data_IF_153033690391
#
_entry.id   IF_153033690391
#
_cell.length_a   1.000
_cell.length_b   1.000
_cell.length_c   1.000
_cell.angle_alpha   90.00
_cell.angle_beta   90.00
_cell.angle_gamma   90.00
#
_symmetry.space_group_name_H-M   'P 1'
#
loop_
_entity.id
_entity.type
_entity.pdbx_description
1 polymer ?
#
# COMPACT_ATOMS: atom_id res chain seq x y z
N UNK A 1 23.11 67.19 -4.42
CA UNK A 1 21.34 66.47 -4.20
C UNK A 1 20.48 66.99 -5.50
N UNK A 2 19.99 66.27 -5.88
CA UNK A 2 19.32 65.91 -7.16
C UNK A 2 18.94 66.53 -7.95
N UNK A 3 18.91 66.46 -9.41
CA UNK A 3 19.18 64.98 -10.11
C UNK A 3 16.84 64.78 -10.45
N UNK A 4 16.20 65.51 -11.04
CA UNK A 4 15.21 64.99 -11.76
C UNK A 4 14.52 65.94 -12.58
N UNK A 5 14.23 65.37 -13.51
CA UNK A 5 13.21 65.84 -14.96
C UNK A 5 13.94 66.14 -16.15
N UNK A 6 14.52 65.82 -16.87
CA UNK A 6 14.71 65.45 -18.28
C UNK A 6 14.69 63.97 -18.55
N UNK A 7 14.59 63.45 -19.81
CA UNK A 7 13.21 63.46 -20.87
C UNK A 7 12.75 62.64 -20.98
N UNK A 8 11.61 63.38 -21.07
CA UNK A 8 10.11 62.30 -21.53
C UNK A 8 10.09 62.71 -22.99
N UNK A 9 10.57 62.23 -24.25
CA UNK A 9 10.66 62.31 -25.80
C UNK A 9 11.87 61.66 -26.29
N UNK A 10 11.22 60.62 -26.86
CA UNK A 10 12.60 59.55 -27.66
C UNK A 10 11.75 58.79 -27.90
N UNK A 11 10.08 58.62 -27.74
CA UNK A 11 9.44 57.14 -28.55
C UNK A 11 8.71 57.54 -29.44
N UNK A 12 9.28 58.20 -30.77
CA UNK A 12 8.17 58.12 -31.91
C UNK A 12 9.02 58.44 -33.42
N UNK A 13 10.26 57.82 -33.57
CA UNK A 13 10.87 57.67 -34.94
C UNK A 13 11.97 56.42 -35.40
N UNK A 14 11.47 55.36 -35.11
CA UNK A 14 12.12 54.20 -36.34
C UNK A 14 11.52 52.77 -36.23
N UNK A 15 10.50 52.80 -37.42
CA UNK A 15 10.26 52.02 -38.16
C UNK A 15 10.21 51.88 -39.56
N UNK A 16 11.39 51.78 -40.13
CA UNK A 16 11.41 51.72 -41.58
C UNK A 16 11.02 50.22 -41.90
N UNK A 17 10.28 49.41 -43.27
CA UNK A 17 10.52 48.31 -43.40
C UNK A 17 11.41 47.20 -43.54
N UNK A 18 10.69 46.31 -43.56
CA UNK A 18 11.10 44.60 -44.20
C UNK A 18 11.05 43.10 -43.44
N UNK A 19 10.24 42.90 -44.51
CA UNK A 19 10.54 41.31 -44.15
C UNK A 19 9.12 40.53 -43.62
N UNK A 20 8.49 40.08 -44.86
CA UNK A 20 7.47 38.54 -44.83
C UNK A 20 8.44 37.53 -44.22
N UNK A 21 7.85 36.71 -43.40
CA UNK A 21 8.60 35.50 -42.73
C UNK A 21 7.48 34.99 -42.18
N UNK A 22 7.78 33.51 -42.98
CA UNK A 22 6.46 32.62 -42.75
C UNK A 22 6.56 32.22 -41.57
N UNK A 23 4.92 32.03 -41.01
CA UNK A 23 5.00 31.93 -39.54
C UNK A 23 4.88 29.98 -39.47
N UNK A 24 6.07 29.58 -38.91
CA UNK A 24 6.56 27.82 -38.61
C UNK A 24 4.97 27.72 -36.97
N UNK A 25 4.43 26.56 -36.83
CA UNK A 25 3.49 26.34 -36.14
C UNK A 25 3.87 26.49 -34.66
N UNK A 26 2.54 27.62 -34.02
CA UNK A 26 2.77 27.61 -32.95
C UNK A 26 3.12 26.79 -31.68
N UNK A 27 3.36 26.99 -30.55
CA UNK A 27 3.62 25.95 -29.29
C UNK A 27 1.89 25.28 -29.38
N UNK A 28 1.02 25.66 -29.48
CA UNK A 28 -0.23 25.18 -28.94
C UNK A 28 -0.69 24.65 -30.44
N UNK A 29 -0.23 25.02 -31.65
CA UNK A 29 -0.63 23.80 -32.80
C UNK A 29 -0.28 22.24 -32.56
N UNK A 30 1.62 22.60 -32.17
CA UNK A 30 2.14 21.56 -31.94
C UNK A 30 1.68 20.56 -31.11
N UNK A 31 1.36 21.29 -29.59
CA UNK A 31 0.71 20.46 -29.13
C UNK A 31 -0.62 19.38 -29.51
N UNK A 32 -1.55 20.27 -29.35
CA UNK A 32 -3.06 19.70 -30.32
C UNK A 32 -2.55 18.50 -31.28
N UNK A 33 -1.35 18.90 -32.24
CA UNK A 33 -0.97 17.73 -33.16
C UNK A 33 -0.65 16.72 -32.42
N UNK A 34 -0.02 16.92 -31.04
CA UNK A 34 0.54 15.69 -30.59
C UNK A 34 -0.04 15.33 -29.39
N UNK A 35 -1.09 16.39 -29.11
CA UNK A 35 -2.27 15.21 -28.49
C UNK A 35 -3.32 14.17 -29.25
N UNK A 36 -3.27 14.51 -30.49
CA UNK A 36 -4.33 14.09 -31.72
C UNK A 36 -3.37 12.88 -32.32
N UNK A 37 -1.85 12.76 -31.76
CA UNK A 37 -1.88 11.43 -32.14
C UNK A 37 -1.36 10.29 -30.95
N UNK A 38 -1.08 10.82 -29.91
CA UNK A 38 -1.53 9.94 -28.80
C UNK A 38 -2.67 9.50 -28.49
N UNK A 39 -3.94 10.30 -28.88
CA UNK A 39 -5.24 9.51 -28.93
C UNK A 39 -5.41 8.44 -30.44
N UNK A 40 -4.70 8.40 -31.19
CA UNK A 40 -4.59 7.34 -32.24
C UNK A 40 -3.75 6.53 -31.82
N UNK A 41 -2.89 6.69 -30.99
CA UNK A 41 -2.04 5.43 -30.40
C UNK A 41 -2.94 5.00 -29.45
N UNK A 42 -3.32 5.25 -28.41
CA UNK A 42 -4.30 4.66 -27.52
C UNK A 42 -5.60 4.03 -28.24
N UNK A 43 -6.15 4.48 -29.51
CA UNK A 43 -7.13 3.00 -30.16
C UNK A 43 -6.55 2.30 -30.79
N UNK A 44 -5.28 2.04 -30.96
CA UNK A 44 -4.87 1.26 -31.96
C UNK A 44 -3.68 -0.08 -31.10
N UNK A 45 -4.66 0.22 -29.30
CA UNK A 45 -3.76 -0.76 -28.43
C UNK A 45 -4.62 -1.24 -28.07
N UNK A 46 -5.61 -2.42 -28.34
CA UNK A 46 -6.52 -3.40 -27.88
C UNK A 46 -5.78 -4.01 -27.43
N UNK A 47 -5.88 -4.67 -25.69
CA UNK A 47 -5.39 -5.56 -25.24
C UNK A 47 -5.47 -6.79 -25.50
N UNK A 48 -4.75 -7.56 -26.13
CA UNK A 48 -4.60 -9.12 -26.23
C UNK A 48 -4.63 -10.23 -25.06
N UNK A 49 -5.74 -10.58 -24.49
CA UNK A 49 -5.28 -11.35 -23.00
C UNK A 49 -4.92 -12.61 -23.34
N UNK A 50 -3.72 -12.67 -22.66
CA UNK A 50 -3.11 -13.99 -22.70
C UNK A 50 -3.83 -14.89 -21.71
N UNK A 51 -5.13 -15.65 -22.08
CA UNK A 51 -5.35 -17.45 -21.68
C UNK A 51 -4.14 -18.22 -21.40
N UNK A 52 -3.73 -18.11 -20.97
CA UNK A 52 -2.71 -19.94 -20.04
C UNK A 52 -3.79 -20.55 -19.38
N UNK A 53 -4.26 -21.63 -20.50
CA UNK A 53 -4.64 -22.92 -20.17
C UNK A 53 -3.88 -24.11 -19.53
N UNK A 54 -3.75 -24.62 -18.42
CA UNK A 54 -3.42 -25.50 -18.03
C UNK A 54 -3.62 -27.29 -18.29
N UNK A 55 -2.32 -27.98 -19.39
CA UNK A 55 -2.85 -29.29 -20.13
C UNK A 55 -2.40 -29.89 -18.68
N UNK A 56 -3.64 -30.76 -18.16
CA UNK A 56 -4.22 -31.70 -17.19
C UNK A 56 -3.57 -32.99 -18.04
N UNK A 57 -1.83 -33.29 -17.79
CA UNK A 57 -1.48 -34.61 -17.83
C UNK A 57 -2.56 -35.85 -17.08
N UNK A 58 -2.89 -36.83 -17.84
CA UNK A 58 -3.96 -38.21 -17.24
C UNK A 58 -2.98 -39.26 -17.45
N UNK A 59 -2.68 -39.96 -16.23
CA UNK A 59 -2.70 -41.30 -16.26
C UNK A 59 -2.19 -40.87 -14.75
N UNK A 60 -3.32 -42.23 -13.68
CA UNK A 60 -3.16 -43.15 -14.10
C UNK A 60 -4.81 -43.90 -12.72
N UNK A 61 -4.91 -44.92 -13.03
CA UNK A 61 -6.22 -45.26 -12.09
C UNK A 61 -5.66 -46.25 -10.90
N UNK A 62 -6.45 -46.01 -9.91
CA UNK A 62 -7.20 -47.30 -9.14
C UNK A 62 -6.92 -46.93 -7.67
N UNK A 63 -8.13 -46.84 -6.92
CA UNK A 63 -8.00 -47.77 -5.28
C UNK A 63 -9.31 -47.34 -5.31
N UNK A 64 -10.38 -48.28 -4.83
CA UNK A 64 -10.81 -49.04 -4.03
C UNK A 64 -12.41 -47.78 -4.04
N UNK A 65 -13.46 -48.07 -4.01
CA UNK A 65 -14.67 -47.49 -3.58
C UNK A 65 -15.16 -48.40 -2.06
N UNK A 66 -15.16 -46.49 -1.20
CA UNK A 66 -15.92 -46.76 0.15
C UNK A 66 -16.81 -45.52 -0.25
N UNK A 67 -17.79 -45.66 0.22
CA UNK A 67 -18.97 -44.95 0.46
C UNK A 67 -18.96 -43.96 1.31
N UNK A 68 -18.85 -42.66 0.03
CA UNK A 68 -18.71 -41.47 0.51
C UNK A 68 -19.85 -40.68 0.90
N UNK A 69 -20.14 -40.71 2.63
CA UNK A 69 -21.08 -39.86 2.79
C UNK A 69 -20.85 -38.41 1.97
N UNK A 70 -21.80 -37.56 1.50
CA UNK A 70 -21.85 -36.41 1.34
C UNK A 70 -20.68 -35.83 1.81
N UNK A 71 -19.10 -35.35 1.20
CA UNK A 71 -18.81 -33.97 2.19
C UNK A 71 -18.83 -33.23 1.53
N UNK A 72 -19.11 -31.94 2.57
CA UNK A 72 -19.86 -30.63 2.50
C UNK A 72 -18.80 -30.25 1.45
N UNK A 73 -19.23 -29.33 0.78
CA UNK A 73 -18.27 -28.61 -0.17
C UNK A 73 -17.27 -27.80 0.73
N UNK A 74 -16.42 -28.05 1.44
CA UNK A 74 -14.98 -27.24 2.03
C UNK A 74 -14.68 -26.02 1.38
N UNK A 75 -15.03 -25.89 0.18
CA UNK A 75 -14.88 -24.23 -0.21
C UNK A 75 -15.37 -23.40 -0.45
N UNK A 76 -17.04 -23.66 0.19
CA UNK A 76 -18.23 -22.66 0.65
C UNK A 76 -17.72 -21.34 1.61
N UNK A 77 -17.67 -20.38 1.17
CA UNK A 77 -17.40 -19.19 1.64
C UNK A 77 -18.64 -19.25 2.80
N UNK A 78 -18.33 -18.17 4.46
CA UNK A 78 -19.27 -17.88 5.35
C UNK A 78 -19.88 -16.78 4.48
N UNK A 79 -20.75 -15.89 4.83
CA UNK A 79 -22.08 -14.71 4.23
C UNK A 79 -21.61 -13.84 5.37
N UNK A 80 -21.70 -12.22 4.79
CA UNK A 80 -22.09 -11.94 5.90
C UNK A 80 -23.78 -11.58 6.17
N UNK A 81 -24.11 -11.59 5.36
CA UNK A 81 -25.85 -12.21 6.11
C UNK A 81 -25.92 -13.07 7.32
N UNK A 82 -25.16 -13.99 7.46
CA UNK A 82 -24.77 -14.76 8.51
C UNK A 82 -24.38 -14.11 10.11
N UNK A 83 -23.73 -12.82 9.97
CA UNK A 83 -23.35 -12.30 11.16
C UNK A 83 -24.02 -12.53 12.19
N UNK A 84 -23.70 -12.87 13.47
CA UNK A 84 -24.08 -12.89 14.78
C UNK A 84 -23.17 -11.80 15.18
N UNK A 85 -24.26 -11.13 15.99
CA UNK A 85 -23.67 -9.62 16.81
C UNK A 85 -23.38 -10.19 18.43
N UNK A 86 -22.40 -9.63 18.95
CA UNK A 86 -22.51 -9.98 20.27
C UNK A 86 -21.97 -8.66 21.30
N UNK A 87 -22.30 -7.64 20.99
CA UNK A 87 -22.23 -6.26 21.54
C UNK A 87 -21.74 -5.83 22.76
N UNK A 88 -20.47 -5.24 23.18
CA UNK A 88 -20.48 -5.00 24.05
C UNK A 88 -20.77 -3.44 24.81
N UNK A 89 -21.27 -2.79 26.25
CA UNK A 89 -21.20 -1.62 26.37
C UNK A 89 -20.39 -0.48 25.87
N UNK A 90 -20.85 0.13 25.24
CA UNK A 90 -19.37 1.29 24.63
C UNK A 90 -18.54 2.05 25.13
N UNK A 91 -17.18 1.30 25.70
CA UNK A 91 -16.15 1.81 26.13
C UNK A 91 -15.48 2.81 25.78
N UNK A 92 -15.74 3.80 25.19
CA UNK A 92 -14.80 4.81 25.19
C UNK A 92 -15.28 6.21 24.51
N UNK A 93 -15.26 7.24 25.21
CA UNK A 93 -14.78 8.63 25.07
C UNK A 93 -13.04 8.59 24.20
N UNK A 94 -13.51 8.80 22.86
CA UNK A 94 -12.23 8.92 21.84
C UNK A 94 -11.38 9.99 22.60
N UNK A 95 -10.25 9.71 23.01
CA UNK A 95 -9.07 11.19 23.48
C UNK A 95 -8.09 11.42 21.95
N UNK A 96 -8.17 12.29 21.07
CA UNK A 96 -7.31 12.42 20.18
C UNK A 96 -6.40 12.41 19.70
N UNK A 97 -6.07 13.15 21.72
CA UNK A 97 -4.54 14.00 21.63
C UNK A 97 -3.54 12.30 22.30
N UNK A 98 -4.04 11.21 22.62
CA UNK A 98 -3.52 10.04 22.69
C UNK A 98 -3.06 8.70 21.99
N UNK A 99 -3.86 8.80 20.76
CA UNK A 99 -3.58 8.42 19.59
C UNK A 99 -2.42 8.02 18.88
N UNK A 100 -1.71 6.60 19.67
CA UNK A 100 -0.65 6.01 18.97
C UNK A 100 -1.37 4.89 17.74
N UNK A 101 -0.23 4.93 16.42
CA UNK A 101 -0.24 4.30 15.23
C UNK A 101 -0.25 2.82 16.09
N UNK A 102 -2.13 1.89 16.14
CA UNK A 102 -2.03 0.54 16.38
C UNK A 102 -2.07 0.52 17.82
N UNK A 103 -2.18 1.25 18.52
CA UNK A 103 -2.00 1.26 20.26
C UNK A 103 -3.56 0.93 20.85
N UNK A 104 -4.47 1.70 20.48
CA UNK A 104 -5.98 1.77 20.69
C UNK A 104 -6.73 0.97 19.72
N UNK A 105 -7.61 0.19 20.40
CA UNK A 105 -8.49 -0.57 19.58
C UNK A 105 -9.99 -0.26 20.08
N UNK A 106 -11.11 -0.76 18.98
CA UNK A 106 -12.21 -0.39 19.07
C UNK A 106 -12.75 -1.55 19.89
N UNK A 107 -14.11 -1.15 20.08
CA UNK A 107 -14.85 -2.10 21.24
C UNK A 107 -15.26 -3.55 20.40
N UNK A 108 -15.09 -3.93 19.14
CA UNK A 108 -15.42 -5.09 18.80
C UNK A 108 -14.51 -5.42 17.95
N UNK A 109 -14.71 -6.80 17.58
CA UNK A 109 -13.53 -7.44 16.38
C UNK A 109 -14.65 -8.16 15.47
N UNK A 110 -14.40 -8.82 14.21
CA UNK A 110 -15.06 -9.66 13.62
C UNK A 110 -13.84 -10.99 13.84
N UNK A 111 -14.58 -12.11 13.96
CA UNK A 111 -13.69 -13.87 13.63
C UNK A 111 -14.97 -14.33 13.13
N UNK A 112 -14.08 -15.45 12.21
CA UNK A 112 -14.39 -16.80 11.84
C UNK A 112 -13.56 -17.85 11.49
N UNK A 113 -13.44 -18.64 11.66
CA UNK A 113 -12.94 -20.33 11.83
C UNK A 113 -13.51 -20.90 10.64
N UNK A 114 -11.97 -21.62 9.68
CA UNK A 114 -12.15 -22.68 8.89
C UNK A 114 -11.50 -23.82 9.55
N UNK A 115 -12.31 -24.86 9.15
CA UNK A 115 -11.78 -26.40 10.04
C UNK A 115 -12.18 -27.46 8.67
N UNK A 116 -10.71 -27.72 8.03
CA UNK A 116 -11.05 -28.46 6.88
C UNK A 116 -12.04 -29.88 7.15
N UNK A 117 -13.21 -29.86 6.14
CA UNK A 117 -13.88 -31.00 5.94
C UNK A 117 -15.21 -30.58 7.17
N UNK A 118 -15.42 -29.90 7.47
CA UNK A 118 -16.57 -28.43 8.19
C UNK A 118 -16.29 -27.14 7.38
N UNK A 119 -16.11 -26.58 6.45
CA UNK A 119 -16.10 -25.35 6.21
C UNK A 119 -15.35 -23.92 7.20
N UNK A 120 -16.49 -23.56 6.60
CA UNK A 120 -16.12 -21.77 7.48
C UNK A 120 -17.62 -21.64 8.90
N UNK A 121 -17.08 -21.25 9.72
CA UNK A 121 -18.01 -21.38 11.02
C UNK A 121 -19.05 -19.84 10.47
N UNK A 122 -20.41 -19.85 11.67
CA UNK A 122 -20.82 -18.76 11.41
C UNK A 122 -19.96 -17.09 11.88
N UNK A 123 -19.44 -16.44 10.77
CA UNK A 123 -18.85 -14.88 11.54
C UNK A 123 -19.41 -14.32 12.59
N UNK A 124 -19.05 -13.67 13.18
CA UNK A 124 -19.16 -13.12 14.48
C UNK A 124 -18.55 -11.98 14.41
N UNK A 125 -19.43 -10.27 14.85
CA UNK A 125 -18.97 -9.52 15.50
C UNK A 125 -19.09 -9.33 17.03
N UNK A 126 -18.25 -9.57 17.73
CA UNK A 126 -18.40 -9.24 19.27
C UNK A 126 -17.05 -8.46 19.89
N UNK A 127 -16.99 -8.73 21.44
CA UNK A 127 -16.19 -8.05 21.91
C UNK A 127 -14.87 -8.40 21.34
N UNK A 128 -13.78 -6.88 21.60
CA UNK A 128 -12.64 -6.47 21.09
C UNK A 128 -11.49 -7.56 22.40
N UNK A 129 -11.31 -8.87 22.00
CA UNK A 129 -10.64 -9.82 23.04
C UNK A 129 -9.60 -10.50 22.96
N UNK A 130 -8.86 -11.41 23.60
CA UNK A 130 -7.85 -12.18 23.03
C UNK A 130 -8.01 -13.42 22.55
N UNK A 131 -7.62 -14.05 21.39
CA UNK A 131 -7.47 -14.81 20.68
C UNK A 131 -6.63 -16.17 21.34
N UNK A 132 -7.12 -17.20 22.13
CA UNK A 132 -6.69 -18.52 22.25
C UNK A 132 -5.92 -19.43 20.86
N UNK A 133 -5.12 -19.49 21.32
CA UNK A 133 -4.08 -20.53 20.43
C UNK A 133 -3.69 -21.59 20.44
N UNK A 134 -3.59 -22.60 20.30
CA UNK A 134 -3.04 -23.93 20.55
C UNK A 134 -1.60 -23.98 20.56
N UNK A 135 -0.48 -24.11 21.55
CA UNK A 135 0.61 -24.02 21.61
C UNK A 135 1.21 -24.29 20.39
N UNK A 136 1.22 -25.68 19.82
CA UNK A 136 1.41 -25.89 18.61
C UNK A 136 0.84 -25.57 17.55
N UNK A 137 0.30 -24.23 17.76
CA UNK A 137 -0.60 -23.25 16.07
C UNK A 137 0.87 -23.09 15.48
N UNK A 138 0.63 -23.51 13.97
CA UNK A 138 1.73 -23.19 13.03
C UNK A 138 2.27 -21.77 12.65
N UNK A 139 0.84 -20.69 12.86
CA UNK A 139 1.55 -19.19 13.15
C UNK A 139 2.56 -18.89 14.11
N UNK A 140 2.57 -19.42 15.23
CA UNK A 140 3.79 -19.54 16.12
C UNK A 140 5.25 -20.11 16.17
N UNK A 141 5.35 -20.96 15.17
CA UNK A 141 6.13 -22.04 14.96
C UNK A 141 6.79 -21.50 13.75
N UNK A 142 5.82 -21.37 12.40
CA UNK A 142 6.22 -20.90 11.26
C UNK A 142 5.95 -19.89 10.64
N UNK A 143 5.55 -18.77 11.30
CA UNK A 143 4.41 -17.13 10.39
C UNK A 143 3.64 -18.14 9.47
N UNK A 144 2.75 -18.41 9.68
CA UNK A 144 1.73 -19.26 8.81
C UNK A 144 0.90 -17.98 9.16
N UNK A 145 0.90 -16.85 8.29
CA UNK A 145 -0.06 -15.99 9.06
C UNK A 145 0.10 -15.05 7.64
N UNK A 146 -0.75 -13.81 7.02
CA UNK A 146 -0.81 -13.03 6.27
C UNK A 146 -2.17 -11.70 7.13
N UNK A 147 -1.73 -10.27 6.55
CA UNK A 147 -2.62 -9.73 7.07
C UNK A 147 -2.77 -8.51 5.56
N UNK A 148 -3.75 -7.58 6.06
CA UNK A 148 -3.84 -5.98 5.05
C UNK A 148 -3.99 -4.87 6.05
N UNK A 149 -3.58 -3.75 5.22
CA UNK A 149 -3.94 -2.52 6.03
C UNK A 149 -4.90 -1.53 5.04
N UNK A 150 -6.46 -1.05 6.00
CA UNK A 150 -6.64 -0.05 4.93
C UNK A 150 -7.15 1.15 5.96
N UNK A 151 -7.82 2.20 5.78
CA UNK A 151 -8.23 3.36 6.39
C UNK A 151 -9.95 3.30 6.27
N UNK A 152 -10.43 3.19 6.48
CA UNK A 152 -11.61 4.05 6.88
C UNK A 152 -11.66 5.68 7.25
N UNK A 153 -12.69 6.83 6.52
CA UNK A 153 -12.31 8.32 6.80
C UNK A 153 -13.66 8.90 7.33
N UNK A 154 -13.75 9.76 7.61
CA UNK A 154 -15.12 10.16 8.09
C UNK A 154 -15.08 11.21 6.85
N UNK A 155 -16.22 10.84 5.73
CA UNK A 155 -16.03 12.29 5.16
C UNK A 155 -16.91 13.60 5.02
N UNK A 156 -16.75 14.52 4.53
CA UNK A 156 -17.18 15.61 4.70
C UNK A 156 -18.68 15.89 4.81
N UNK A 157 -19.45 14.81 4.13
CA UNK A 157 -21.19 14.77 3.75
C UNK A 157 -21.39 13.55 5.21
N UNK A 158 -20.86 13.34 5.85
CA UNK A 158 -21.20 12.79 7.30
C UNK A 158 -20.93 10.88 7.06
N UNK A 159 -20.69 10.61 6.00
CA UNK A 159 -20.50 8.92 5.55
C UNK A 159 -18.99 8.71 6.16
N UNK A 160 -18.97 7.51 6.62
CA UNK A 160 -17.75 6.83 6.18
C UNK A 160 -17.60 6.43 4.92
N UNK A 161 -16.04 6.12 4.73
CA UNK A 161 -15.21 5.97 3.58
C UNK A 161 -14.45 5.12 3.58
N UNK A 162 -14.59 3.89 3.02
CA UNK A 162 -13.08 2.92 2.71
C UNK A 162 -12.73 3.66 1.07
N UNK A 163 -11.02 3.54 1.17
CA UNK A 163 -10.30 3.53 -0.07
C UNK A 163 -9.67 2.65 -0.79
N UNK A 164 -10.39 2.41 -1.88
CA UNK A 164 -10.02 0.69 -3.11
C UNK A 164 -9.87 -0.25 -1.94
N UNK A 165 -11.28 -0.50 -1.25
CA UNK A 165 -10.96 -1.91 -0.28
C UNK A 165 -11.09 -2.98 -0.80
N UNK A 166 -11.59 -3.09 -2.37
CA UNK A 166 -11.58 -4.27 -3.12
C UNK A 166 -9.90 -4.58 -3.53
N UNK A 167 -9.50 -3.32 -3.38
CA UNK A 167 -7.80 -4.08 -3.77
C UNK A 167 -6.93 -4.63 -2.89
N UNK A 168 -7.66 -4.48 -1.45
CA UNK A 168 -6.79 -5.27 -0.16
C UNK A 168 -7.42 -6.58 -0.18
N UNK A 169 -8.74 -6.43 -0.28
CA UNK A 169 -9.26 -8.01 -0.19
C UNK A 169 -8.58 -8.45 -1.19
N UNK A 170 -8.73 -8.14 -2.18
CA UNK A 170 -7.74 -9.03 -3.46
C UNK A 170 -6.24 -9.27 -2.98
N UNK A 171 -5.45 -8.90 -2.69
CA UNK A 171 -3.95 -9.17 -2.06
C UNK A 171 -4.09 -9.58 -1.03
N UNK A 172 -5.10 -9.30 0.08
CA UNK A 172 -5.20 -10.81 1.54
C UNK A 172 -5.69 -12.10 0.80
N UNK A 173 -6.52 -12.60 -0.29
CA UNK A 173 -6.85 -13.34 -0.93
C UNK A 173 -5.60 -14.00 -1.18
N UNK A 174 -4.83 -13.83 -2.37
CA UNK A 174 -3.66 -13.88 -2.87
C UNK A 174 -2.72 -13.87 -1.44
N UNK A 175 -2.63 -13.68 -1.04
CA UNK A 175 -1.51 -13.77 0.13
C UNK A 175 -1.95 -14.99 1.26
N UNK A 176 -3.18 -15.20 1.31
CA UNK A 176 -3.78 -16.57 2.05
C UNK A 176 -3.74 -17.67 1.09
N UNK A 177 -3.64 -17.43 0.22
CA UNK A 177 -3.40 -18.60 -0.82
C UNK A 177 -2.21 -18.79 -1.66
N UNK A 178 -1.53 -18.12 -1.46
CA UNK A 178 -0.05 -18.25 -1.53
C UNK A 178 0.69 -18.82 0.10
N UNK A 179 0.33 -19.15 0.94
CA UNK A 179 0.26 -19.93 2.02
C UNK A 179 -0.39 -20.75 2.64
N UNK A 180 -1.69 -21.23 1.48
CA UNK A 180 -2.32 -22.55 1.70
C UNK A 180 -3.44 -22.49 2.63
N UNK A 181 -3.48 -21.04 2.87
CA UNK A 181 -5.06 -20.80 4.28
C UNK A 181 -5.97 -21.18 3.36
N UNK A 182 -7.68 -20.92 3.61
CA UNK A 182 -8.35 -21.49 3.61
C UNK A 182 -9.03 -20.29 2.64
N UNK A 183 -9.58 -21.03 1.89
CA UNK A 183 -10.27 -19.56 0.78
C UNK A 183 -11.55 -19.05 1.62
N UNK A 184 -11.88 -18.01 1.06
CA UNK A 184 -12.48 -17.06 1.61
C UNK A 184 -13.36 -16.08 0.46
N UNK A 185 -14.73 -15.62 0.35
CA UNK A 185 -14.75 -14.78 -0.55
C UNK A 185 -15.17 -13.27 -0.47
N UNK A 186 -13.98 -12.37 -0.98
CA UNK A 186 -13.94 -11.19 -0.95
C UNK A 186 -14.58 -10.29 -0.61
N UNK A 187 -16.08 -10.26 -1.96
CA UNK A 187 -16.89 -9.36 -1.56
C UNK A 187 -17.76 -9.70 0.04
N UNK A 188 -17.89 -10.64 0.52
CA UNK A 188 -18.41 -11.35 1.69
C UNK A 188 -17.58 -10.65 3.30
N UNK A 189 -15.95 -10.79 3.24
CA UNK A 189 -15.24 -10.33 3.77
C UNK A 189 -15.49 -8.67 3.94
N UNK A 190 -15.46 -8.55 2.89
CA UNK A 190 -15.92 -6.23 2.26
C UNK A 190 -17.33 -6.39 3.32
N UNK A 191 -18.25 -6.95 3.05
CA UNK A 191 -19.54 -6.69 3.55
C UNK A 191 -19.29 -7.15 5.11
N UNK A 192 -18.82 -7.87 5.58
CA UNK A 192 -18.14 -8.07 6.76
C UNK A 192 -17.28 -6.90 7.38
N UNK A 193 -16.72 -6.58 6.80
CA UNK A 193 -16.03 -5.23 7.43
C UNK A 193 -16.40 -3.78 7.39
N UNK A 194 -17.32 -3.78 6.43
CA UNK A 194 -18.37 -2.81 6.27
C UNK A 194 -19.13 -2.27 7.58
N UNK A 195 -19.79 -3.80 7.99
CA UNK A 195 -20.73 -3.96 9.11
C UNK A 195 -20.02 -3.88 11.05
N UNK A 196 -18.81 -4.29 10.66
CA UNK A 196 -18.04 -3.92 11.45
C UNK A 196 -17.59 -2.17 11.81
N UNK A 197 -17.29 -1.57 10.70
CA UNK A 197 -17.25 -0.39 10.99
C UNK A 197 -18.34 0.71 11.11
N UNK A 198 -19.84 -0.05 10.82
CA UNK A 198 -20.55 0.28 10.98
C UNK A 198 -20.95 0.25 12.44
N UNK A 199 -21.03 -0.68 13.32
CA UNK A 199 -20.75 -1.46 14.39
C UNK A 199 -19.97 -0.01 14.89
N UNK A 200 -19.09 -0.13 14.98
CA UNK A 200 -17.89 1.02 15.64
C UNK A 200 -17.45 2.56 15.14
N UNK A 201 -18.72 2.81 14.59
CA UNK A 201 -18.88 3.95 13.57
C UNK A 201 -18.58 5.50 14.65
N UNK A 202 -18.84 5.20 16.10
CA UNK A 202 -18.77 6.08 16.96
C UNK A 202 -17.19 6.19 17.39
N UNK A 203 -15.96 5.26 17.44
CA UNK A 203 -14.76 5.47 16.91
C UNK A 203 -13.89 6.26 15.92
N UNK A 204 -14.64 6.06 15.14
CA UNK A 204 -14.38 7.21 13.77
C UNK A 204 -13.85 8.46 14.05
N UNK A 205 -12.62 8.76 13.69
CA UNK A 205 -12.51 10.28 13.84
C UNK A 205 -12.61 10.86 13.30
N UNK A 206 -13.54 12.26 13.06
CA UNK A 206 -14.07 12.97 12.01
C UNK A 206 -12.72 14.18 11.57
N UNK A 207 -12.01 14.46 12.55
CA UNK A 207 -10.61 15.50 11.89
C UNK A 207 -10.14 15.21 10.79
N UNK A 208 -9.59 16.35 10.05
CA UNK A 208 -9.08 16.01 8.65
C UNK A 208 -7.51 15.70 9.73
N UNK A 209 -7.01 14.80 8.71
CA UNK A 209 -5.72 13.82 8.84
C UNK A 209 -5.91 12.56 9.92
N UNK A 210 -6.91 12.59 10.13
CA UNK A 210 -7.38 10.74 11.16
C UNK A 210 -8.17 10.50 10.73
N UNK A 211 -7.76 9.04 10.80
CA UNK A 211 -8.95 7.83 10.41
C UNK A 211 -8.81 6.83 11.34
N UNK A 212 -10.12 5.35 10.96
CA UNK A 212 -9.70 4.78 11.23
C UNK A 212 -9.02 3.51 10.14
N UNK A 213 -7.72 2.95 11.40
CA UNK A 213 -6.88 2.12 10.51
C UNK A 213 -7.50 0.64 10.44
N UNK A 214 -8.00 -0.47 9.68
CA UNK A 214 -8.42 -1.61 9.79
C UNK A 214 -7.57 -2.54 9.52
N UNK A 215 -7.51 -3.62 10.16
CA UNK A 215 -6.44 -4.58 10.24
C UNK A 215 -6.83 -6.03 10.21
N UNK A 216 -7.50 -6.86 8.76
CA UNK A 216 -7.76 -7.89 8.28
C UNK A 216 -6.13 -8.68 8.46
N UNK A 217 -6.45 -9.79 9.17
CA UNK A 217 -5.75 -10.80 9.09
C UNK A 217 -6.55 -12.23 9.54
N UNK A 218 -5.43 -12.78 8.91
CA UNK A 218 -5.75 -14.57 8.59
C UNK A 218 -4.60 -15.05 8.92
N UNK A 219 -4.37 -16.74 9.62
CA UNK A 219 -3.47 -17.40 10.00
C UNK A 219 -3.68 -18.80 10.55
N UNK A 220 -2.58 -19.66 10.75
CA UNK A 220 -3.21 -20.98 10.71
C UNK A 220 -3.03 -20.86 12.28
N UNK A 221 -4.37 -22.04 12.58
CA UNK A 221 -4.40 -22.49 14.16
C UNK A 221 -4.48 -23.93 14.41
N UNK A 222 -4.11 -24.65 13.42
CA UNK A 222 -3.80 -26.13 13.21
C UNK A 222 -3.13 -26.66 14.36
N UNK A 223 -3.24 -27.75 14.78
CA UNK A 223 -2.46 -28.46 16.25
C UNK A 223 -1.70 -29.41 16.12
N UNK A 224 -0.57 -28.95 15.05
CA UNK A 224 0.50 -29.49 14.67
C UNK A 224 1.78 -28.84 14.59
N UNK A 225 2.84 -29.59 14.75
CA UNK A 225 4.13 -29.27 14.60
C UNK A 225 4.36 -29.77 12.96
N UNK A 226 3.46 -30.70 12.76
CA UNK A 226 3.93 -30.89 10.84
C UNK A 226 4.02 -29.88 10.31
N UNK A 227 5.15 -29.19 9.14
CA UNK A 227 4.89 -28.71 8.18
C UNK A 227 4.00 -29.21 7.16
N UNK A 228 3.27 -28.59 6.75
CA UNK A 228 2.15 -29.17 5.90
C UNK A 228 0.93 -27.84 5.79
N UNK A 229 -0.23 -28.28 5.16
CA UNK A 229 -1.30 -27.43 4.61
C UNK A 229 -1.87 -27.12 6.06
N UNK A 230 -2.33 -25.82 6.03
CA UNK A 230 -3.51 -26.31 7.99
C UNK A 230 -4.77 -26.34 7.22
N UNK A 231 -5.00 -27.28 8.29
CA UNK A 231 -6.42 -27.72 8.62
C UNK A 231 -7.08 -26.91 9.45
N UNK A 232 -6.99 -25.62 10.28
CA UNK A 232 -7.49 -24.84 10.59
C UNK A 232 -7.15 -23.60 10.46
N UNK A 233 -8.03 -22.49 9.90
CA UNK A 233 -7.48 -21.03 9.68
C UNK A 233 -8.71 -20.04 10.19
N UNK A 234 -7.85 -18.98 11.15
CA UNK A 234 -8.73 -18.10 11.59
C UNK A 234 -8.56 -17.12 10.86
N UNK A 235 -10.05 -16.33 10.90
CA UNK A 235 -9.76 -14.64 10.22
C UNK A 235 -10.81 -14.39 10.66
N UNK A 236 -9.75 -12.86 10.90
CA UNK A 236 -10.28 -11.75 11.78
C UNK A 236 -10.10 -10.55 11.12
N UNK A 237 -11.17 -9.46 11.33
CA UNK A 237 -10.72 -7.37 11.37
C UNK A 237 -10.43 -7.08 12.97
N UNK A 238 -9.76 -6.48 13.35
CA UNK A 238 -9.72 -5.43 14.17
C UNK A 238 -8.91 -4.05 13.65
N UNK A 239 -9.80 -3.22 14.25
CA UNK A 239 -10.13 -1.96 14.17
C UNK A 239 -8.83 -0.68 15.12
N UNK A 240 -8.56 0.44 14.88
CA UNK A 240 -7.47 1.16 15.64
C UNK A 240 -8.31 2.52 15.09
N UNK A 241 -8.40 3.40 15.80
CA UNK A 241 -8.46 4.80 15.48
C UNK A 241 -6.62 5.41 15.41
N UNK A 242 -6.44 6.09 14.43
CA UNK A 242 -5.11 6.44 14.15
C UNK A 242 -5.10 8.02 13.98
N UNK A 243 -3.70 9.21 14.25
CA UNK A 243 -4.10 10.46 14.30
C UNK A 243 -3.14 10.62 12.97
N UNK A 244 -2.75 11.86 12.58
CA UNK A 244 -1.63 12.02 11.33
C UNK A 244 -0.51 11.40 11.34
N UNK A 245 0.42 11.10 10.50
CA UNK A 245 1.63 9.91 10.34
C UNK A 245 2.30 11.19 10.84
N UNK A 246 2.35 12.59 10.44
CA UNK A 246 2.90 13.56 10.54
C UNK A 246 2.15 15.07 10.95
N UNK A 247 2.12 14.83 12.62
CA UNK A 247 1.74 15.92 13.70
C UNK A 247 2.56 17.17 12.76
N UNK A 248 3.14 17.66 12.26
CA UNK A 248 4.36 18.78 12.00
C UNK A 248 3.79 18.78 10.20
N UNK A 249 3.06 18.08 9.93
CA UNK A 249 2.98 18.41 8.13
C UNK A 249 4.22 17.04 7.68
N UNK A 250 4.31 17.10 6.54
CA UNK A 250 5.25 16.21 5.70
C UNK A 250 6.60 16.59 5.34
N UNK A 251 7.36 15.91 6.80
CA UNK A 251 8.37 16.49 6.65
C UNK A 251 9.20 15.00 6.27
N UNK A 252 10.14 15.42 5.32
CA UNK A 252 10.84 14.66 4.95
C UNK A 252 11.96 13.78 5.53
N UNK A 253 12.38 12.48 5.50
CA UNK A 253 13.35 11.67 6.40
C UNK A 253 14.75 11.44 5.55
N UNK A 254 16.02 10.99 6.13
CA UNK A 254 16.78 10.27 5.85
C UNK A 254 16.45 9.11 5.72
N UNK A 255 17.07 8.09 4.87
CA UNK A 255 16.91 6.86 4.51
C UNK A 255 17.83 6.28 4.48
N UNK A 256 18.40 5.22 5.13
CA UNK A 256 19.62 4.10 4.73
C UNK A 256 19.25 3.34 3.85
N UNK A 257 20.36 3.16 2.99
CA UNK A 257 20.39 2.11 2.07
C UNK A 257 21.15 1.18 2.34
N UNK A 258 20.64 -0.01 2.28
CA UNK A 258 20.64 -1.53 2.90
C UNK A 258 21.17 -2.19 1.60
N UNK A 259 22.51 -2.43 1.15
CA UNK A 259 23.13 -2.93 0.34
C UNK A 259 23.45 -4.45 0.83
N UNK A 260 23.00 -4.90 2.03
CA UNK A 260 23.89 -6.50 2.53
C UNK A 260 22.32 -7.24 3.29
N UNK A 261 21.39 -6.60 3.86
CA UNK A 261 20.37 -7.57 3.77
C UNK A 261 19.11 -7.08 2.92
N UNK A 262 18.47 -8.63 2.55
CA UNK A 262 17.44 -8.62 1.44
C UNK A 262 16.28 -8.39 1.95
N UNK A 263 15.29 -7.89 1.24
CA UNK A 263 14.14 -7.87 1.96
C UNK A 263 13.05 -8.91 1.43
N UNK A 264 13.41 -9.18 -0.18
CA UNK A 264 12.55 -10.30 -0.92
C UNK A 264 13.64 -10.75 -1.79
N UNK A 265 13.36 -11.50 -2.54
CA UNK A 265 13.99 -12.28 -4.01
C UNK A 265 13.16 -12.93 -4.79
N UNK A 266 13.65 -13.10 -6.35
CA UNK A 266 13.08 -13.79 -6.96
C UNK A 266 12.02 -15.09 -6.92
N UNK A 267 10.95 -15.50 -6.86
CA UNK A 267 10.49 -16.39 -6.63
C UNK A 267 10.67 -16.69 -4.50
N UNK A 268 10.38 -15.94 -4.13
CA UNK A 268 9.97 -15.61 -2.94
C UNK A 268 8.58 -15.40 -2.59
N UNK A 269 8.34 -14.52 -1.16
CA UNK A 269 7.40 -14.00 -1.29
C UNK A 269 6.55 -12.60 -0.36
N UNK A 270 8.12 -11.81 -1.53
CA UNK A 270 7.74 -10.46 -0.92
C UNK A 270 6.75 -9.55 -1.56
N UNK A 271 6.17 -10.31 -2.77
CA UNK A 271 4.51 -9.71 -3.57
C UNK A 271 3.55 -9.99 -2.59
N UNK A 272 3.64 -10.54 -1.40
CA UNK A 272 2.44 -11.08 -0.57
C UNK A 272 2.52 -10.41 0.94
N UNK A 273 1.37 -10.40 1.34
CA UNK A 273 1.54 -9.65 2.75
C UNK A 273 1.63 -10.74 3.82
N UNK A 274 2.88 -10.92 3.79
CA UNK A 274 3.18 -12.27 4.70
C UNK A 274 4.05 -11.70 5.88
N UNK A 275 3.39 -12.29 7.10
CA UNK A 275 4.29 -12.02 8.10
C UNK A 275 5.89 -12.39 8.68
N UNK A 276 6.33 -13.37 7.95
CA UNK A 276 7.64 -13.63 7.73
C UNK A 276 8.27 -12.65 7.15
N UNK A 277 7.77 -11.65 5.96
CA UNK A 277 8.05 -10.93 5.31
C UNK A 277 8.86 -9.84 5.99
N UNK A 278 8.40 -9.05 7.36
CA UNK A 278 8.35 -8.74 8.45
C UNK A 278 9.20 -8.78 9.59
N UNK A 279 9.11 -9.48 9.94
CA UNK A 279 10.00 -10.30 11.13
C UNK A 279 11.58 -9.76 11.07
N UNK A 280 11.95 -10.52 9.90
CA UNK A 280 13.54 -10.05 9.46
C UNK A 280 13.83 -8.78 9.23
N UNK A 281 12.85 -8.12 9.11
CA UNK A 281 13.13 -6.49 9.17
C UNK A 281 13.85 -5.89 9.94
N UNK A 282 13.43 -6.37 11.22
CA UNK A 282 13.79 -5.60 12.61
C UNK A 282 15.29 -5.44 12.72
N UNK A 283 16.00 -6.24 12.74
CA UNK A 283 17.34 -6.03 12.78
C UNK A 283 17.90 -4.73 11.56
N UNK A 284 17.77 -4.55 10.38
CA UNK A 284 18.48 -3.57 9.31
C UNK A 284 17.48 -2.89 9.92
N UNK A 285 16.19 -2.60 10.65
CA UNK A 285 15.86 -1.14 10.67
C UNK A 285 16.76 -0.58 12.17
N UNK A 286 16.66 -1.59 13.40
CA UNK A 286 17.56 -0.92 14.20
C UNK A 286 19.09 -0.80 13.82
N UNK A 287 20.10 -1.70 12.91
CA UNK A 287 21.32 -0.68 12.78
C UNK A 287 21.20 0.57 11.93
N UNK A 288 19.88 0.60 10.95
CA UNK A 288 20.05 1.90 10.61
C UNK A 288 19.59 3.06 11.34
N UNK A 289 18.87 2.59 12.57
CA UNK A 289 18.72 3.89 13.21
C UNK A 289 20.15 4.57 14.28
N UNK A 290 21.07 3.30 14.74
CA UNK A 290 21.58 3.68 15.57
C UNK A 290 23.07 4.13 14.89
N UNK A 291 23.24 3.00 13.81
CA UNK A 291 24.45 3.39 13.02
C UNK A 291 24.70 4.70 12.18
N UNK A 292 23.59 4.56 11.74
CA UNK A 292 23.73 5.78 10.58
C UNK A 292 22.30 6.85 10.72
N UNK A 293 21.55 6.85 11.98
CA UNK A 293 20.99 7.99 12.10
C UNK A 293 19.89 8.38 11.37
N UNK A 294 19.49 7.23 10.46
CA UNK A 294 18.13 7.07 9.98
C UNK A 294 16.89 6.39 10.47
N UNK A 295 15.74 7.03 10.24
CA UNK A 295 14.55 6.11 11.13
C UNK A 295 13.79 5.18 9.84
N UNK A 296 14.64 5.12 8.78
CA UNK A 296 13.79 4.10 7.85
C UNK A 296 14.88 3.21 6.86
N UNK A 297 14.96 2.25 6.38
CA UNK A 297 15.73 1.44 5.30
C UNK A 297 15.16 1.50 4.00
N UNK A 298 15.81 1.58 3.13
CA UNK A 298 15.75 1.19 1.60
C UNK A 298 16.36 -0.13 1.31
N UNK A 299 15.71 -1.12 0.92
CA UNK A 299 16.35 -2.21 0.43
C UNK A 299 16.37 -2.48 -1.25
N UNK A 300 17.66 -3.07 -1.56
CA UNK A 300 18.61 -2.74 -2.31
C UNK A 300 18.28 -4.74 -3.57
N UNK A 301 18.34 -5.00 -4.17
CA UNK A 301 18.99 -6.17 -5.11
C UNK A 301 19.97 -6.24 -6.10
N UNK A 302 21.03 -6.54 -6.18
CA UNK A 302 22.14 -7.12 -6.66
C UNK A 302 22.11 -8.34 -7.10
N UNK A 303 21.98 -9.06 -8.71
CA UNK A 303 22.25 -10.11 -8.44
C UNK A 303 23.94 -10.77 -8.40
N UNK A 304 24.30 -11.98 -8.02
CA UNK A 304 25.46 -12.13 -8.02
C UNK A 304 26.50 -11.91 -9.07
N UNK A 305 27.94 -11.26 -9.08
CA UNK A 305 28.71 -10.74 -10.31
C UNK A 305 28.39 -9.37 -9.88
N UNK A 306 27.58 -8.70 -10.12
CA UNK A 306 26.90 -7.47 -10.05
C UNK A 306 27.98 -6.08 -9.41
N UNK A 307 28.45 -5.14 -9.69
CA UNK A 307 28.68 -4.29 -9.03
C UNK A 307 27.67 -3.28 -8.35
N UNK A 308 28.15 -2.85 -6.87
CA UNK A 308 27.11 -2.24 -5.78
C UNK A 308 26.48 -1.28 -7.16
N UNK A 309 27.03 -0.30 -7.49
CA UNK A 309 26.38 0.28 -8.21
C UNK A 309 25.05 0.05 -9.43
N UNK A 310 25.26 -1.30 -9.66
CA UNK A 310 24.20 -1.83 -10.58
C UNK A 310 23.32 -2.24 -9.81
N UNK A 311 22.75 -2.23 -8.37
CA UNK A 311 22.25 -2.97 -7.34
C UNK A 311 20.87 -1.88 -7.49
N UNK A 312 19.74 -2.59 -7.50
CA UNK A 312 18.29 -2.28 -8.12
C UNK A 312 17.76 -1.60 -6.35
N UNK A 313 16.90 -0.49 -6.29
CA UNK A 313 15.89 -0.38 -5.16
C UNK A 313 15.05 -0.92 -5.07
N UNK A 314 14.38 -1.76 -4.08
CA UNK A 314 13.55 -2.40 -3.89
C UNK A 314 12.56 -1.64 -3.26
N UNK A 315 12.45 -1.36 -2.39
CA UNK A 315 11.13 -1.01 -1.32
C UNK A 315 11.90 -0.22 -0.27
N UNK A 316 10.99 0.62 0.21
CA UNK A 316 11.26 1.63 1.71
C UNK A 316 11.02 1.15 2.92
N UNK A 317 11.16 0.23 3.94
CA UNK A 317 11.14 -0.35 4.76
C UNK A 317 9.66 -1.30 4.76
N UNK A 318 8.42 -0.34 5.27
CA UNK A 318 7.26 -1.35 4.71
C UNK A 318 6.62 -0.03 3.60
N UNK A 319 6.82 0.30 2.49
CA UNK A 319 6.49 1.25 1.84
C UNK A 319 7.44 1.16 0.12
N UNK A 320 6.36 0.97 -1.09
CA UNK A 320 7.10 0.91 -1.75
C UNK A 320 7.57 2.48 -1.93
N UNK A 321 8.79 2.25 -2.85
CA UNK A 321 9.81 3.64 -3.38
C UNK A 321 9.49 4.75 -4.33
N UNK A 322 9.47 5.82 -4.71
CA UNK A 322 9.08 6.68 -5.97
C UNK A 322 10.43 7.12 -6.09
N UNK A 323 10.61 7.49 -7.17
CA UNK A 323 11.31 8.66 -7.50
C UNK A 323 11.13 9.67 -8.81
N UNK A 324 10.58 10.94 -8.80
CA UNK A 324 10.69 12.01 -9.29
C UNK A 324 11.48 12.13 -10.50
N UNK A 325 11.62 11.86 -11.67
CA UNK A 325 12.86 12.09 -12.70
C UNK A 325 12.34 12.91 -14.10
N UNK A 326 11.70 12.74 -14.82
CA UNK A 326 11.21 13.13 -16.11
C UNK A 326 9.56 12.27 -16.04
N UNK A 327 8.86 11.29 -16.35
CA UNK A 327 7.66 10.84 -16.43
C UNK A 327 8.24 9.15 -15.65
N UNK A 328 6.84 9.29 -16.22
CA UNK A 328 5.80 7.83 -15.20
C UNK A 328 6.54 6.42 -15.62
N UNK A 329 7.36 5.89 -15.23
CA UNK A 329 7.45 4.19 -15.48
C UNK A 329 7.76 3.17 -14.54
N UNK A 330 7.02 2.39 -14.34
CA UNK A 330 7.35 1.32 -13.52
C UNK A 330 8.34 0.57 -14.64
N UNK A 331 9.67 0.67 -13.60
CA UNK A 331 11.27 -0.05 -14.11
C UNK A 331 12.16 -0.25 -13.01
N UNK A 332 13.04 -1.50 -13.30
CA UNK A 332 14.53 -1.28 -12.46
C UNK A 332 14.96 0.12 -12.16
N UNK A 333 15.33 0.76 -11.14
CA UNK A 333 16.43 1.88 -11.12
C UNK A 333 17.51 1.55 -10.37
N UNK A 334 18.69 1.83 -10.70
CA UNK A 334 19.98 1.26 -10.26
C UNK A 334 20.27 2.12 -9.16
N UNK A 335 20.97 1.63 -7.84
CA UNK A 335 21.66 2.94 -7.37
C UNK A 335 22.24 3.92 -8.07
N UNK A 336 23.66 3.28 -8.96
CA UNK A 336 24.12 4.55 -9.46
C UNK A 336 23.62 5.46 -10.62
N UNK A 337 22.41 4.61 -10.86
CA UNK A 337 21.33 5.88 -11.78
C UNK A 337 20.63 6.85 -10.73
N UNK A 338 19.99 6.65 -9.69
CA UNK A 338 19.92 7.83 -9.08
C UNK A 338 20.93 8.70 -8.55
N UNK A 339 22.17 8.11 -7.60
CA UNK A 339 23.65 8.56 -7.79
C UNK A 339 23.81 9.63 -8.72
N UNK A 340 23.95 9.49 -9.94
CA UNK A 340 24.08 10.56 -11.04
C UNK A 340 23.24 11.30 -11.26
N UNK A 341 21.70 10.92 -10.70
CA UNK A 341 20.76 12.04 -10.98
C UNK A 341 20.80 13.08 -10.06
N UNK A 342 21.09 12.12 -8.94
CA UNK A 342 20.99 13.31 -8.01
C UNK A 342 22.24 14.28 -7.85
N UNK A 343 23.38 13.80 -8.62
CA UNK A 343 24.79 14.70 -8.64
C UNK A 343 24.12 15.60 -9.82
N UNK A 344 23.61 15.35 -10.92
CA UNK A 344 23.17 16.12 -11.85
C UNK A 344 22.30 16.91 -11.75
N UNK A 345 21.17 17.30 -10.42
CA UNK A 345 20.13 17.67 -10.44
C UNK A 345 18.90 17.46 -10.80
N UNK A 346 19.07 15.80 -11.59
CA UNK A 346 17.97 15.91 -12.40
C UNK A 346 17.19 14.66 -11.06
N UNK A 347 17.32 14.43 -10.20
CA UNK A 347 16.57 13.79 -8.96
C UNK A 347 15.69 15.02 -7.99
N UNK A 348 14.53 14.66 -8.50
CA UNK A 348 13.65 16.06 -8.30
C UNK A 348 13.16 16.08 -7.02
N UNK A 349 11.82 14.55 -6.78
CA UNK A 349 11.87 14.07 -5.50
C UNK A 349 11.84 12.76 -5.59
N UNK A 350 12.24 12.16 -4.05
CA UNK A 350 11.71 10.74 -4.13
C UNK A 350 10.61 10.56 -2.50
N UNK A 351 9.93 9.75 -2.80
CA UNK A 351 9.00 8.91 -1.40
C UNK A 351 8.45 8.09 -1.34
N UNK A 352 8.45 7.63 -0.26
CA UNK A 352 7.77 6.41 0.14
C UNK A 352 6.62 6.05 -0.06
N UNK A 353 5.56 5.12 -0.33
CA UNK A 353 3.91 5.17 -0.09
C UNK A 353 3.34 4.05 0.38
N UNK A 354 2.77 4.74 1.07
CA UNK A 354 1.62 3.27 1.66
C UNK A 354 0.97 3.87 2.98
N UNK A 355 0.14 3.04 3.02
CA UNK A 355 -1.55 3.19 4.14
C UNK A 355 -1.13 4.05 5.04
N UNK A 356 -0.01 3.88 5.81
CA UNK A 356 0.02 4.53 6.69
C UNK A 356 0.14 6.12 6.63
N UNK A 357 1.05 6.86 6.43
CA UNK A 357 1.70 7.78 5.63
C UNK A 357 1.02 8.31 4.75
N UNK A 358 0.24 7.52 3.96
CA UNK A 358 0.06 8.06 2.35
C UNK A 358 1.09 8.00 1.50
N UNK A 359 1.91 9.22 1.95
CA UNK A 359 3.07 9.26 1.27
C UNK A 359 4.05 9.92 2.44
N UNK A 360 5.21 9.42 1.91
CA UNK A 360 6.70 9.86 3.14
C UNK A 360 7.77 10.59 2.08
N UNK A 361 8.06 11.66 2.55
CA UNK A 361 8.73 12.43 0.79
C UNK A 361 10.10 11.77 2.14
N UNK A 362 11.11 11.83 0.91
CA UNK A 362 12.83 11.34 1.33
C UNK A 362 13.64 12.84 1.11
N UNK A 363 14.32 12.70 2.15
CA UNK A 363 15.54 13.95 1.97
C UNK A 363 16.61 13.41 1.38
N UNK A 364 17.40 12.12 1.85
CA UNK A 364 18.15 11.90 1.14
C UNK A 364 18.33 10.27 1.37
N UNK A 365 19.34 9.66 0.55
CA UNK A 365 19.37 8.33 1.10
C UNK A 365 20.75 8.33 0.92
N UNK A 366 21.24 7.31 2.36
CA UNK A 366 22.56 7.18 3.15
C UNK A 366 23.01 6.00 3.26
N UNK A 367 24.21 6.37 2.04
CA UNK A 367 25.24 5.07 1.73
C UNK A 367 25.97 4.28 3.29
N UNK A 368 26.77 3.33 3.58
CA UNK A 368 27.11 3.14 4.34
C UNK A 368 28.72 3.53 4.64
N UNK A 369 29.07 4.09 3.60
CA UNK A 369 30.39 4.90 3.68
C UNK A 369 29.98 6.21 3.32
N UNK A 370 28.50 6.88 4.14
CA UNK A 370 28.10 8.17 4.39
C UNK A 370 27.95 9.10 3.23
N UNK A 371 28.21 8.35 1.95
CA UNK A 371 27.37 8.78 0.59
C UNK A 371 26.38 9.53 0.82
N UNK A 372 25.65 10.54 0.13
CA UNK A 372 24.61 11.49 -0.04
C UNK A 372 24.12 11.56 -1.47
N UNK A 373 22.88 10.85 -1.21
CA UNK A 373 22.04 10.90 -2.69
C UNK A 373 20.92 11.62 -2.47
N UNK A 374 21.22 13.12 -2.51
CA UNK A 374 19.63 14.41 -1.90
C UNK A 374 18.97 14.29 -3.47
N UNK A 375 17.51 14.39 -3.17
CA UNK A 375 16.63 15.22 -4.26
C UNK A 375 16.85 17.07 -4.34
N UNK A 376 16.67 17.34 -5.29
CA UNK A 376 16.85 18.89 -5.87
C UNK A 376 15.51 19.60 -5.68
N UNK A 377 14.75 19.44 -5.56
CA UNK A 377 13.20 19.44 -5.26
C UNK A 377 12.60 20.33 -3.79
N UNK A 378 11.84 20.86 -4.06
CA UNK A 378 10.92 21.55 -3.30
C UNK A 378 10.29 20.52 -2.17
N UNK A 379 9.48 19.57 -3.14
CA UNK A 379 8.30 18.71 -1.99
C UNK A 379 7.26 18.83 -2.80
N UNK A 380 7.01 19.79 -3.92
CA UNK A 380 5.37 20.53 -4.25
C UNK A 380 4.73 19.35 -4.83
N UNK A 381 5.55 18.27 -5.39
CA UNK A 381 4.87 16.70 -6.09
C UNK A 381 4.54 16.09 -5.39
N UNK A 382 5.19 15.78 -3.90
CA UNK A 382 4.60 14.49 -2.98
C UNK A 382 3.29 15.42 -1.98
N UNK A 383 3.71 16.86 -1.73
CA UNK A 383 2.64 17.70 -0.99
C UNK A 383 1.15 17.66 -2.23
N UNK A 384 0.96 18.20 -2.69
CA UNK A 384 0.05 17.73 -4.02
C UNK A 384 -0.72 16.17 -4.16
N UNK A 385 0.63 15.39 -4.52
CA UNK A 385 -0.08 13.96 -4.06
C UNK A 385 -0.75 13.24 -3.20
N UNK A 386 -0.08 14.23 -1.56
CA UNK A 386 -1.00 13.70 -0.53
C UNK A 386 -2.17 14.18 -0.34
N UNK A 387 -2.57 15.78 -0.94
CA UNK A 387 -3.31 16.12 -0.81
C UNK A 387 -4.65 15.89 -1.81
N UNK A 388 -4.01 15.37 -3.07
CA UNK A 388 -5.05 14.83 -3.82
C UNK A 388 -5.31 13.41 -3.44
N UNK A 389 -4.66 12.93 -2.38
CA UNK A 389 -5.32 11.65 -2.45
C UNK A 389 -6.39 11.77 -0.86
N UNK A 390 -6.20 12.55 -0.09
CA UNK A 390 -6.58 12.87 0.94
C UNK A 390 -7.82 13.54 0.60
N UNK A 391 -8.06 14.50 -0.81
CA UNK A 391 -9.13 14.42 -0.74
C UNK A 391 -10.09 13.51 -1.59
N UNK A 392 -9.69 12.69 -2.31
CA UNK A 392 -10.73 11.74 -2.54
C UNK A 392 -11.08 10.33 -0.98
N UNK A 393 -10.01 10.69 -0.46
CA UNK A 393 -10.38 9.70 0.79
C UNK A 393 -11.34 10.06 1.77
N UNK A 394 -11.33 11.43 1.91
CA UNK A 394 -12.13 12.21 2.59
C UNK A 394 -13.76 12.48 1.94
N UNK A 395 -13.90 12.23 0.58
CA UNK A 395 -14.68 12.34 -0.21
C UNK A 395 -14.99 14.45 -0.10
N UNK A 396 -13.66 14.80 -0.48
CA UNK A 396 -14.32 16.29 -0.80
C UNK A 396 -14.23 16.40 -2.81
N UNK A 397 -13.51 15.25 -3.35
CA UNK A 397 -13.92 14.54 -4.73
C UNK A 397 -14.40 13.58 -4.78
N UNK A 398 -15.27 13.78 -5.73
CA UNK A 398 -16.20 12.69 -6.01
C UNK A 398 -15.38 11.82 -7.12
N UNK A 399 -14.89 10.13 -6.29
CA UNK A 399 -13.99 9.69 -7.23
C UNK A 399 -14.49 8.19 -7.17
N UNK A 400 -14.42 6.87 -8.01
CA UNK A 400 -14.50 5.28 -7.68
C UNK A 400 -13.36 5.06 -7.04
N UNK A 401 -12.58 5.42 -6.46
CA UNK A 401 -11.95 5.12 -5.35
C UNK A 401 -12.27 5.33 -4.09
N UNK A 402 -13.40 6.32 -3.31
CA UNK A 402 -13.76 6.19 -2.31
C UNK A 402 -15.38 5.60 -2.28
N UNK A 403 -15.01 4.62 -1.62
CA UNK A 403 -16.08 3.69 -1.53
C UNK A 403 -17.37 4.09 -0.48
N UNK A 404 -18.34 4.59 -0.13
CA UNK A 404 -19.04 5.32 1.12
C UNK A 404 -19.72 3.61 1.44
N UNK A 405 -19.60 3.81 3.18
CA UNK A 405 -20.55 2.84 4.06
C UNK A 405 -21.62 3.47 4.76
#
# INVERSE_FOLDING_TARGET
>A
MSLTAAAKRDREARMGSQGQRSHGPTLSSKFESRMAELRRAKAASEVKECTFAPTLNRRSQNLTSHRSSALKDDTASFRAADIRYELSAPNAKLNLADLKFGAVFTDHMFLTEHVAGRGWSTPTIGPFQTIAVHPAAPVLHYGLCCFEGMKAYAGTDGRARLFRPDMNMRRLARSAARLQLAPFDTQELLECLKELVRTDSAWLPTQDGYSMYIRPYAFSTSHTLGVSRSTRTTLGIIMSPVGPYFPSGLTPIPIFVDEVHRRAWPGGVGDSKVGGNYAPTILPQVEAAERHGTPQVVYTFAQPGQAPEEAVFEECGSMNVMFLLDKVSERTISIGEVERAAAAGRLLEAFGCGTACIVQPISSFVRAGGQLMRAAGDGAFVARMHAALCDIQYGRVSHPWSVPI
#
